data_IF_146058830170
#
_entry.id   IF_146058830170
#
_cell.length_a   1.000
_cell.length_b   1.000
_cell.length_c   1.000
_cell.angle_alpha   90.00
_cell.angle_beta   90.00
_cell.angle_gamma   90.00
#
_symmetry.space_group_name_H-M   'P 1'
#
loop_
_entity.id
_entity.type
_entity.pdbx_description
1 polymer ?
#
# COMPACT_ATOMS: atom_id res chain seq x y z
N UNK A 1 12.16 23.26 -0.14
CA UNK A 1 10.94 22.76 0.20
C UNK A 1 10.79 22.11 1.97
N UNK A 2 9.89 21.73 2.04
CA UNK A 2 9.96 21.32 3.71
C UNK A 2 9.78 19.55 3.06
N UNK A 3 10.29 18.90 3.82
CA UNK A 3 10.10 17.47 3.36
C UNK A 3 9.09 17.03 4.37
N UNK A 4 8.00 16.58 3.73
CA UNK A 4 7.10 16.02 4.23
C UNK A 4 7.23 14.63 5.45
N UNK A 5 6.84 14.20 6.43
CA UNK A 5 6.50 13.01 7.12
C UNK A 5 5.38 12.73 6.99
N UNK A 6 5.33 11.22 6.35
CA UNK A 6 3.71 10.68 6.32
C UNK A 6 3.73 9.18 6.67
N UNK A 7 3.16 9.37 7.57
CA UNK A 7 2.76 7.77 8.98
C UNK A 7 1.71 7.21 8.18
N UNK A 8 1.96 5.96 8.16
CA UNK A 8 0.84 5.50 7.17
C UNK A 8 0.42 4.33 7.55
N UNK A 9 -1.36 4.77 8.84
CA UNK A 9 -1.54 3.04 9.06
C UNK A 9 -2.90 2.46 7.99
N UNK A 10 -3.80 1.75 8.96
CA UNK A 10 -4.56 1.29 7.57
C UNK A 10 -6.07 2.16 7.35
N UNK A 11 -6.14 3.32 8.82
CA UNK A 11 -7.27 3.90 9.02
C UNK A 11 -6.85 5.54 8.66
N UNK A 12 -5.48 5.70 8.14
CA UNK A 12 -5.34 7.47 7.58
C UNK A 12 -6.11 7.78 6.83
N UNK A 13 -6.65 8.71 7.00
CA UNK A 13 -7.11 9.65 6.07
C UNK A 13 -5.75 10.85 5.55
N UNK A 14 -5.90 10.60 4.27
CA UNK A 14 -4.61 11.46 3.32
C UNK A 14 -5.09 12.36 2.93
N UNK A 15 -4.44 13.73 3.14
CA UNK A 15 -4.97 15.11 1.91
C UNK A 15 -4.85 14.35 0.37
N UNK A 16 -5.05 15.66 -0.39
CA UNK A 16 -4.55 15.15 -1.93
C UNK A 16 -3.02 15.00 -1.79
N UNK A 17 -2.43 15.89 -1.34
CA UNK A 17 -0.87 15.85 -1.60
C UNK A 17 -0.20 14.75 -1.13
N UNK A 18 -0.87 14.06 0.07
CA UNK A 18 0.06 12.83 0.74
C UNK A 18 -0.80 11.41 -0.15
N UNK A 19 -1.86 12.16 -0.43
CA UNK A 19 -1.53 10.79 -1.78
C UNK A 19 -0.90 10.56 -2.78
N UNK A 20 -1.01 11.72 -3.34
CA UNK A 20 -0.08 11.73 -4.54
C UNK A 20 1.53 11.46 -3.85
N UNK A 21 1.78 11.46 -2.81
CA UNK A 21 3.23 11.46 -2.49
C UNK A 21 2.75 10.05 -1.98
N UNK A 22 1.98 9.10 -1.36
CA UNK A 22 2.57 8.04 -1.43
C UNK A 22 1.81 6.99 -2.50
N UNK A 23 1.50 7.51 -3.51
CA UNK A 23 1.48 7.00 -5.01
C UNK A 23 2.59 6.69 -6.06
N UNK A 24 2.92 8.13 -5.70
CA UNK A 24 4.81 8.10 -6.49
C UNK A 24 5.54 7.38 -5.39
N UNK A 25 5.57 7.06 -4.37
CA UNK A 25 6.61 6.58 -4.01
C UNK A 25 6.21 4.84 -3.65
N UNK A 26 4.95 4.47 -4.15
CA UNK A 26 5.01 3.25 -4.01
C UNK A 26 4.79 3.14 -6.12
N UNK A 27 4.86 3.48 -6.67
CA UNK A 27 5.00 3.15 -7.99
C UNK A 27 6.73 3.34 -8.39
N UNK A 28 7.53 4.22 -7.70
CA UNK A 28 8.65 4.02 -7.86
C UNK A 28 9.30 2.79 -7.22
N UNK A 29 8.92 2.67 -5.69
CA UNK A 29 9.04 0.84 -5.66
C UNK A 29 9.09 -0.11 -6.29
N UNK A 30 7.22 0.05 -6.67
CA UNK A 30 7.54 -1.15 -7.84
C UNK A 30 8.24 -0.79 -9.44
N UNK A 31 8.70 -0.40 -9.58
CA UNK A 31 9.15 -0.26 -10.77
C UNK A 31 10.87 -0.42 -10.38
N UNK A 32 11.24 -0.53 -9.02
CA UNK A 32 12.35 -1.35 -8.71
C UNK A 32 12.29 -3.09 -8.43
N UNK A 33 11.09 -3.28 -8.35
CA UNK A 33 10.41 -4.76 -7.94
C UNK A 33 10.47 -4.71 -6.57
N UNK A 34 10.61 -3.69 -5.91
CA UNK A 34 10.16 -3.72 -4.22
C UNK A 34 8.30 -3.87 -4.06
N UNK A 35 7.56 -4.85 -3.60
CA UNK A 35 6.45 -5.25 -2.81
C UNK A 35 6.01 -4.91 -1.33
N UNK A 36 7.34 -4.84 -1.07
CA UNK A 36 6.89 -5.37 0.78
C UNK A 36 7.54 -4.01 1.72
N UNK A 37 6.95 -3.60 2.18
CA UNK A 37 7.58 -2.83 3.50
C UNK A 37 7.83 -2.95 4.69
N UNK A 38 8.72 -2.93 5.66
CA UNK A 38 8.43 -3.10 7.11
C UNK A 38 8.41 -1.86 7.51
N UNK A 39 7.61 -2.49 8.76
CA UNK A 39 7.35 -1.51 9.91
C UNK A 39 8.31 -0.99 10.38
N UNK A 40 8.51 0.33 10.74
CA UNK A 40 9.08 0.82 11.97
C UNK A 40 10.38 1.42 10.84
N UNK A 41 10.41 1.28 9.55
CA UNK A 41 11.31 1.36 8.74
C UNK A 41 11.02 2.68 8.24
N UNK A 42 12.05 3.84 8.14
CA UNK A 42 11.81 5.19 7.17
C UNK A 42 12.36 4.91 5.93
N UNK A 43 11.25 5.25 5.12
CA UNK A 43 11.74 5.44 3.62
C UNK A 43 11.60 6.31 3.16
N UNK A 44 12.33 6.41 1.66
CA UNK A 44 12.24 8.02 1.54
C UNK A 44 12.14 8.20 0.31
N UNK A 45 11.06 8.89 -0.58
CA UNK A 45 11.12 9.04 -1.92
C UNK A 45 12.10 10.27 -2.89
N UNK A 46 11.91 10.01 -3.96
CA UNK A 46 13.04 10.64 -4.61
C UNK A 46 12.62 12.43 -4.78
N UNK A 47 11.80 12.65 -3.84
CA UNK A 47 11.71 14.25 -3.30
C UNK A 47 12.14 14.52 -1.58
N UNK A 48 12.39 13.80 -1.58
CA UNK A 48 12.99 13.28 -0.21
C UNK A 48 11.89 13.94 1.13
N UNK A 49 10.46 13.18 0.65
CA UNK A 49 9.48 13.03 1.86
C UNK A 49 10.18 11.48 2.44
N UNK A 50 9.85 11.40 3.97
CA UNK A 50 9.94 10.18 4.53
C UNK A 50 8.50 9.69 4.55
N UNK A 51 8.33 8.44 4.33
CA UNK A 51 7.50 7.61 4.39
C UNK A 51 7.40 6.50 5.43
N UNK A 52 6.69 6.61 6.47
CA UNK A 52 6.96 5.45 7.92
C UNK A 52 5.18 4.21 7.37
N UNK A 53 5.75 3.16 7.50
CA UNK A 53 4.82 2.27 7.60
C UNK A 53 4.32 1.83 9.33
N UNK A 54 3.47 2.01 9.32
CA UNK A 54 2.85 1.75 11.25
C UNK A 54 2.63 -0.12 11.78
N UNK A 55 2.89 -0.98 10.15
CA UNK A 55 2.72 -2.13 10.17
C UNK A 55 3.56 -2.54 8.86
N UNK A 56 4.02 -4.15 8.73
CA UNK A 56 4.76 -4.32 7.79
C UNK A 56 3.27 -4.21 6.04
N UNK A 57 4.11 -4.02 5.10
CA UNK A 57 3.26 -3.82 4.09
C UNK A 57 3.22 -4.42 2.96
N UNK A 58 2.00 -4.87 2.24
CA UNK A 58 2.63 -5.68 1.46
C UNK A 58 1.78 -5.38 -0.06
N UNK A 59 2.34 -5.68 -0.81
CA UNK A 59 1.37 -5.31 -2.57
C UNK A 59 0.94 -6.93 -2.74
N UNK A 60 -0.08 -6.58 -3.02
CA UNK A 60 -1.33 -7.71 -3.24
C UNK A 60 -2.14 -7.67 -4.77
N UNK A 61 -1.61 -8.53 -5.46
CA UNK A 61 -2.73 -8.24 -6.89
C UNK A 61 -3.97 -8.17 -6.42
N UNK A 62 -4.66 -7.82 -7.48
CA UNK A 62 -6.21 -7.53 -7.55
C UNK A 62 -6.48 -8.45 -8.56
N UNK A 63 -7.56 -9.26 -7.77
CA UNK A 63 -8.46 -10.34 -8.54
C UNK A 63 -8.89 -9.65 -9.60
N UNK A 64 -9.25 -10.22 -10.40
CA UNK A 64 -9.59 -9.94 -12.08
C UNK A 64 -10.90 -9.33 -11.66
N UNK A 65 -11.31 -8.32 -11.27
CA UNK A 65 -12.64 -7.72 -11.16
C UNK A 65 -12.80 -6.74 -12.25
N UNK A 66 -13.61 -6.80 -13.22
CA UNK A 66 -14.22 -5.52 -14.16
C UNK A 66 -15.04 -5.00 -13.22
N UNK A 67 -14.33 -3.29 -13.51
CA UNK A 67 -15.39 -2.20 -12.80
C UNK A 67 -16.76 -2.34 -13.68
N UNK A 68 -17.50 -1.98 -12.68
CA UNK A 68 -19.50 -2.11 -12.80
C UNK A 68 -19.31 -1.39 -13.67
N UNK A 69 -18.97 -0.10 -14.27
CA UNK A 69 -19.23 1.16 -14.89
C UNK A 69 -18.75 1.02 -16.34
N UNK A 70 -17.73 0.55 -16.30
CA UNK A 70 -16.85 0.63 -17.60
C UNK A 70 -16.83 -0.41 -17.84
N UNK A 71 -16.61 -2.02 -17.57
CA UNK A 71 -16.58 -3.23 -18.03
C UNK A 71 -14.98 -3.50 -18.42
N UNK A 72 -14.09 -2.27 -18.13
CA UNK A 72 -12.97 -2.59 -18.17
C UNK A 72 -12.02 -3.09 -16.67
N UNK A 73 -10.85 -4.28 -16.96
CA UNK A 73 -9.90 -4.58 -16.06
C UNK A 73 -9.97 -3.37 -14.83
N UNK A 74 -10.78 -3.80 -13.68
CA UNK A 74 -10.20 -2.48 -12.23
C UNK A 74 -8.54 -2.60 -12.35
N UNK A 75 -8.15 -1.46 -12.96
CA UNK A 75 -6.60 -0.91 -12.77
C UNK A 75 -6.49 -0.52 -11.17
N UNK A 76 -4.82 -0.50 -11.08
CA UNK A 76 -4.43 0.11 -9.84
C UNK A 76 -3.77 -1.26 -8.83
N UNK A 77 -3.29 -0.42 -7.75
CA UNK A 77 -2.54 -1.49 -6.95
C UNK A 77 -3.13 -1.74 -5.05
N UNK A 78 -3.10 -2.49 -4.65
CA UNK A 78 -3.72 -2.83 -3.25
C UNK A 78 -2.52 -3.02 -2.54
N UNK A 79 -2.65 -2.47 -1.36
CA UNK A 79 -1.45 -2.76 -0.41
C UNK A 79 -2.13 -3.26 0.97
N UNK A 80 -1.53 -4.26 1.18
CA UNK A 80 -2.21 -5.51 2.85
C UNK A 80 -1.30 -5.02 3.94
N UNK A 81 -1.97 -4.51 5.12
CA UNK A 81 -1.16 -4.07 6.04
C UNK A 81 -0.98 -5.68 6.95
N UNK A 82 0.37 -6.14 7.27
CA UNK A 82 0.13 -7.22 8.22
C UNK A 82 0.45 -7.06 9.59
N UNK A 83 -0.48 -8.07 10.53
CA UNK A 83 -0.15 -8.06 11.90
C UNK A 83 0.45 -9.34 11.80
N UNK A 84 1.76 -8.98 13.06
CA UNK A 84 2.95 -10.39 13.48
C UNK A 84 1.38 -11.52 14.00
N UNK A 85 0.43 -10.72 14.33
CA UNK A 85 -0.50 -11.72 15.20
C UNK A 85 -1.06 -13.00 14.08
N UNK A 86 -0.17 -14.32 14.86
CA UNK A 86 -0.93 -15.32 13.91
C UNK A 86 -2.09 -15.77 15.19
N UNK A 87 -3.63 -15.81 14.67
CA UNK A 87 -4.68 -16.70 15.23
C UNK A 87 -4.58 -18.12 15.16
N UNK A 88 -3.55 -18.55 14.80
CA UNK A 88 -3.32 -20.04 14.86
C UNK A 88 -2.58 -20.54 13.72
N UNK A 89 -1.62 -21.74 14.12
CA UNK A 89 -1.14 -22.76 13.12
C UNK A 89 -1.39 -23.90 13.12
N UNK A 90 -1.74 -24.29 11.78
CA UNK A 90 -2.40 -25.73 11.65
C UNK A 90 -1.18 -26.36 10.55
N UNK A 91 -1.66 -27.99 10.34
CA UNK A 91 -1.19 -28.58 9.71
C UNK A 91 -1.29 -28.45 7.80
N UNK A 92 -2.04 -27.44 8.17
CA UNK A 92 -2.32 -26.60 6.42
C UNK A 92 -1.96 -25.38 6.31
N UNK A 93 -1.12 -24.65 7.17
CA UNK A 93 -0.79 -23.43 7.21
C UNK A 93 -0.98 -22.50 8.84
N UNK A 94 -0.96 -20.86 8.39
CA UNK A 94 -0.93 -20.22 9.49
C UNK A 94 -1.91 -19.21 8.97
N UNK A 95 -3.08 -18.59 10.21
CA UNK A 95 -3.89 -17.72 9.85
C UNK A 95 -3.50 -16.51 10.66
N UNK A 96 -3.62 -15.39 9.79
CA UNK A 96 -3.02 -13.96 10.29
C UNK A 96 -4.22 -13.51 10.40
N UNK A 97 -4.50 -12.70 11.12
CA UNK A 97 -5.25 -10.93 10.59
C UNK A 97 -4.63 -10.10 9.98
N UNK A 98 -5.29 -9.05 9.30
CA UNK A 98 -5.06 -8.01 8.61
C UNK A 98 -5.81 -6.57 9.12
N UNK A 99 -4.97 -5.71 9.66
CA UNK A 99 -5.67 -4.41 10.04
C UNK A 99 -6.60 -3.76 8.89
N UNK A 100 -6.14 -4.10 7.44
CA UNK A 100 -7.29 -3.37 6.31
C UNK A 100 -5.95 -3.01 5.48
N UNK A 101 -6.68 -2.55 4.23
CA UNK A 101 -6.00 -2.54 2.85
C UNK A 101 -6.31 -1.07 2.49
N UNK A 102 -5.31 -0.40 1.64
CA UNK A 102 -5.43 0.69 1.01
C UNK A 102 -5.47 0.20 -0.47
N UNK A 103 -6.43 1.04 -1.28
CA UNK A 103 -6.03 0.76 -3.00
C UNK A 103 -5.78 2.26 -3.14
N UNK A 104 -4.92 2.09 -4.52
CA UNK A 104 -4.25 3.01 -4.90
C UNK A 104 -4.95 2.73 -6.60
N UNK A 105 -5.55 3.74 -6.81
CA UNK A 105 -6.26 3.89 -8.52
C UNK A 105 -5.22 4.54 -9.05
N UNK A 106 -4.95 4.29 -10.39
CA UNK A 106 -4.76 4.58 -11.33
C UNK A 106 -5.42 5.89 -12.21
N UNK A 107 -6.18 6.44 -11.89
CA UNK A 107 -7.16 7.74 -12.49
C UNK A 107 -6.50 8.26 -13.64
N UNK A 108 -4.96 7.96 -14.20
CA UNK A 108 -4.65 8.09 -15.02
C UNK A 108 -4.98 7.16 -16.52
N UNK A 109 -5.69 7.67 -17.31
CA UNK A 109 -5.85 6.97 -18.55
C UNK A 109 -7.31 6.62 -18.46
N UNK A 110 -8.31 7.36 -18.96
CA UNK A 110 -8.52 7.89 -20.22
C UNK A 110 -8.86 9.74 -20.17
#
# INVERSE_FOLDING_TARGET
MINKVLIVTPNSEFDENEKRILAQFIQSQLHQGIRNWKKDTVYTDDQGNMIFFHHDVIQIDRKSALDKKTNLPRQGIRLRFSTETSLGKGGFGEVVTYPGVIAIHNNSVV
#
